data_IF_501323430012
#
_entry.id   IF_501323430012
#
_cell.length_a   1.000
_cell.length_b   1.000
_cell.length_c   1.000
_cell.angle_alpha   90.00
_cell.angle_beta   90.00
_cell.angle_gamma   90.00
#
_symmetry.space_group_name_H-M   'P 1'
#
loop_
_entity.id
_entity.type
_entity.pdbx_description
1 polymer ?
#
# COMPACT_ATOMS: atom_id res chain seq x y z
N UNK A 1 -52.12 -40.05 19.04
CA UNK A 1 -53.31 -39.49 19.31
C UNK A 1 -53.34 -38.81 20.36
N UNK A 2 -53.94 -37.84 21.52
CA UNK A 2 -54.23 -36.84 20.83
C UNK A 2 -53.40 -35.27 21.08
N UNK A 3 -53.36 -33.92 20.23
CA UNK A 3 -53.99 -32.74 20.22
C UNK A 3 -53.24 -31.97 21.84
N UNK A 4 -53.23 -30.55 21.66
CA UNK A 4 -53.52 -29.96 20.93
C UNK A 4 -52.69 -28.13 20.94
N UNK A 5 -52.26 -27.34 20.33
CA UNK A 5 -51.58 -25.95 20.53
C UNK A 5 -52.46 -25.01 20.93
N UNK A 6 -52.45 -24.14 21.94
CA UNK A 6 -52.92 -22.37 21.48
C UNK A 6 -52.47 -21.80 23.22
N UNK A 7 -52.39 -20.70 22.96
CA UNK A 7 -52.44 -19.77 23.76
C UNK A 7 -51.44 -18.59 24.05
N UNK A 8 -50.51 -17.65 22.89
CA UNK A 8 -51.56 -16.55 23.19
C UNK A 8 -51.40 -15.39 23.89
N UNK A 9 -50.35 -14.24 24.08
CA UNK A 9 -51.07 -12.80 24.66
C UNK A 9 -50.32 -12.52 25.39
N UNK A 10 -49.06 -11.19 25.65
CA UNK A 10 -49.55 -10.06 26.08
C UNK A 10 -48.96 -10.06 27.27
N UNK A 11 -47.99 -9.40 27.83
CA UNK A 11 -47.42 -8.02 28.38
C UNK A 11 -48.25 -7.54 29.83
N UNK A 12 -47.19 -7.14 31.03
CA UNK A 12 -47.56 -6.08 31.54
C UNK A 12 -46.67 -6.77 32.66
N UNK A 13 -45.92 -5.36 33.30
CA UNK A 13 -45.50 -5.28 35.16
C UNK A 13 -44.00 -5.04 34.71
N UNK A 14 -43.09 -3.71 35.20
CA UNK A 14 -43.49 -2.86 36.29
C UNK A 14 -42.54 -2.99 37.25
N UNK A 15 -41.52 -2.29 37.37
CA UNK A 15 -40.38 -1.62 38.02
C UNK A 15 -39.97 -1.67 39.32
N UNK A 16 -38.64 -1.69 39.80
CA UNK A 16 -37.81 -0.92 40.59
C UNK A 16 -36.41 -1.60 40.36
N UNK A 17 -35.24 -1.18 40.52
CA UNK A 17 -34.93 0.36 41.05
C UNK A 17 -33.79 -0.64 42.46
N UNK A 18 -32.86 0.86 42.48
CA UNK A 18 -32.10 0.46 43.61
C UNK A 18 -31.12 -1.07 43.97
N UNK A 19 -29.58 -0.67 43.74
CA UNK A 19 -28.59 -0.04 44.13
C UNK A 19 -27.09 -0.42 44.15
N UNK A 20 -26.10 0.18 44.07
CA UNK A 20 -24.54 -0.52 44.08
C UNK A 20 -23.40 0.37 43.10
N UNK A 21 -23.47 1.32 43.37
CA UNK A 21 -22.31 2.23 43.21
C UNK A 21 -20.74 1.64 43.84
N UNK A 22 -19.93 0.86 43.27
CA UNK A 22 -18.74 0.23 43.57
C UNK A 22 -17.56 0.96 42.77
N UNK A 23 -16.57 1.62 43.78
CA UNK A 23 -15.42 2.59 42.76
C UNK A 23 -14.73 1.48 42.63
N UNK A 24 -13.25 1.07 41.50
CA UNK A 24 -12.47 1.13 41.76
C UNK A 24 -11.43 -0.09 42.36
N UNK A 25 -11.23 -0.82 41.40
CA UNK A 25 -9.66 -1.16 40.85
C UNK A 25 -9.13 -1.89 39.94
N UNK A 26 -8.60 -1.73 38.90
CA UNK A 26 -7.55 -2.62 38.01
C UNK A 26 -8.30 -3.90 36.89
N UNK A 27 -8.18 -3.48 35.71
CA UNK A 27 -7.79 -4.04 34.38
C UNK A 27 -8.08 -3.21 33.28
N UNK A 28 -6.77 -2.58 32.91
CA UNK A 28 -6.87 -2.60 31.47
C UNK A 28 -7.33 -3.30 30.73
N UNK A 29 -8.40 -3.57 29.95
CA UNK A 29 -8.79 -4.49 28.67
C UNK A 29 -7.47 -3.62 27.65
N UNK A 30 -6.46 -3.92 27.27
CA UNK A 30 -5.84 -3.89 26.05
C UNK A 30 -6.63 -4.20 25.43
N UNK A 31 -7.54 -3.61 24.41
CA UNK A 31 -8.19 -4.12 23.00
C UNK A 31 -7.23 -3.36 22.70
N UNK A 32 -6.47 -3.94 22.13
CA UNK A 32 -5.69 -3.61 20.65
C UNK A 32 -6.60 -4.61 19.73
N UNK A 33 -7.35 -3.83 19.08
CA UNK A 33 -8.32 -4.16 17.86
C UNK A 33 -7.58 -2.71 17.12
N UNK A 34 -6.09 -3.19 17.10
CA UNK A 34 -5.34 -2.57 16.18
C UNK A 34 -4.79 -3.63 15.28
N UNK A 35 -5.70 -4.13 14.30
CA UNK A 35 -5.39 -4.28 13.03
C UNK A 35 -5.63 -2.89 12.14
N UNK A 36 -4.66 -2.36 12.40
CA UNK A 36 -3.93 -1.29 11.53
C UNK A 36 -3.42 -1.73 10.43
N UNK A 37 -4.22 -2.48 9.38
CA UNK A 37 -4.17 -2.37 8.09
C UNK A 37 -3.63 -1.29 7.45
N UNK A 38 -2.61 -0.27 7.51
CA UNK A 38 -1.98 0.15 6.65
C UNK A 38 -1.66 -0.18 5.72
N UNK A 39 -3.09 -0.43 5.20
CA UNK A 39 -2.87 -0.17 3.73
C UNK A 39 -2.81 0.94 2.81
N UNK A 40 -0.80 1.19 2.83
CA UNK A 40 -0.54 1.90 2.19
C UNK A 40 -1.51 2.45 0.93
N UNK A 41 -2.62 2.89 0.53
CA UNK A 41 -2.89 2.92 -0.03
C UNK A 41 -2.14 4.09 -0.93
N UNK A 42 -1.24 3.77 -1.73
CA UNK A 42 -0.57 4.60 -2.88
C UNK A 42 -1.46 4.10 -3.93
N UNK A 43 -2.48 5.15 -4.11
CA UNK A 43 -3.13 5.52 -5.21
C UNK A 43 -3.23 4.95 -6.91
N UNK A 44 -3.81 4.50 -7.13
CA UNK A 44 -4.56 3.67 -8.60
C UNK A 44 -3.03 3.73 -9.07
N UNK A 45 -2.89 2.56 -9.46
CA UNK A 45 -2.46 1.82 -10.75
C UNK A 45 -3.57 0.79 -11.35
N UNK A 46 -3.69 0.90 -12.86
CA UNK A 46 -4.26 -0.96 -13.36
C UNK A 46 -4.01 -1.99 -12.65
N UNK A 47 -4.96 -3.07 -12.47
CA UNK A 47 -5.00 -4.10 -11.45
C UNK A 47 -3.48 -5.08 -11.59
N UNK A 48 -2.20 -4.69 -11.21
CA UNK A 48 -1.31 -5.74 -11.61
C UNK A 48 -1.97 -6.43 -10.15
N UNK A 49 -1.37 -7.89 -10.12
CA UNK A 49 -1.48 -8.54 -8.94
C UNK A 49 -0.23 -8.14 -7.93
N UNK A 50 -0.57 -8.10 -7.01
CA UNK A 50 0.44 -7.28 -5.72
C UNK A 50 1.77 -7.73 -6.02
N UNK A 51 1.58 -9.00 -6.16
CA UNK A 51 3.18 -9.70 -6.63
C UNK A 51 3.84 -9.44 -7.52
N UNK A 52 3.27 -9.42 -8.54
CA UNK A 52 4.38 -8.73 -10.11
C UNK A 52 4.22 -7.39 -9.92
N UNK A 53 3.79 -6.56 -9.07
CA UNK A 53 3.81 -5.26 -8.65
C UNK A 53 5.04 -4.67 -7.65
N UNK A 54 5.29 -5.61 -6.94
CA UNK A 54 6.07 -6.28 -5.66
C UNK A 54 7.55 -6.45 -6.69
N UNK A 55 7.50 -7.46 -7.49
CA UNK A 55 8.75 -7.68 -8.25
C UNK A 55 9.38 -6.78 -9.00
N UNK A 56 8.73 -6.50 -9.52
CA UNK A 56 8.63 -4.78 -10.67
C UNK A 56 9.48 -4.07 -9.44
N UNK A 57 8.69 -3.76 -8.37
CA UNK A 57 9.35 -2.43 -7.28
C UNK A 57 10.53 -2.88 -6.90
N UNK A 58 10.74 -3.96 -6.55
CA UNK A 58 12.11 -4.67 -5.94
C UNK A 58 12.97 -4.84 -6.73
N UNK A 59 12.74 -5.01 -8.33
CA UNK A 59 13.80 -4.72 -9.31
C UNK A 59 14.58 -3.32 -9.77
N UNK A 60 13.30 -2.52 -9.25
CA UNK A 60 13.89 -1.15 -9.19
C UNK A 60 15.00 -0.82 -8.41
N UNK A 61 13.52 -0.61 -6.82
CA UNK A 61 14.73 -0.41 -5.45
C UNK A 61 16.08 -1.05 -5.63
N UNK A 62 16.35 -2.18 -5.80
CA UNK A 62 17.62 -2.79 -5.56
C UNK A 62 18.89 -1.87 -7.12
N UNK A 63 18.27 -0.77 -7.73
CA UNK A 63 19.29 -0.44 -8.81
C UNK A 63 19.26 0.66 -8.39
N UNK A 64 18.52 1.50 -7.54
CA UNK A 64 18.23 2.76 -6.73
C UNK A 64 19.23 2.99 -6.05
N UNK A 65 20.24 3.90 -6.28
CA UNK A 65 21.66 4.38 -5.84
C UNK A 65 21.54 5.62 -5.81
N UNK A 66 20.55 6.49 -4.43
CA UNK A 66 20.92 7.84 -4.37
C UNK A 66 21.94 8.25 -3.32
N UNK A 67 22.65 9.45 -3.78
CA UNK A 67 23.63 9.98 -2.93
C UNK A 67 23.35 10.47 -2.03
N UNK A 68 23.32 9.97 -0.46
CA UNK A 68 22.85 10.13 0.69
C UNK A 68 23.27 11.98 1.26
N UNK A 69 24.14 12.39 0.40
CA UNK A 69 24.42 13.87 0.84
C UNK A 69 22.98 14.99 0.39
N UNK A 70 22.51 14.64 -0.40
CA UNK A 70 20.92 14.75 -0.62
C UNK A 70 20.24 15.44 0.49
N UNK A 71 20.18 16.88 0.81
CA UNK A 71 19.35 17.35 1.71
C UNK A 71 17.84 16.97 1.13
N UNK A 72 17.07 16.89 2.48
CA UNK A 72 15.63 16.87 2.13
C UNK A 72 14.93 16.19 0.86
N UNK A 73 15.61 14.80 1.26
CA UNK A 73 14.70 13.36 0.39
C UNK A 73 13.81 13.13 0.93
N UNK A 74 13.83 13.18 2.32
CA UNK A 74 12.74 12.22 3.33
C UNK A 74 11.51 12.77 2.92
N UNK A 75 11.12 14.18 2.02
CA UNK A 75 9.58 14.58 1.27
C UNK A 75 9.56 14.53 0.60
N UNK A 76 10.46 13.47 -0.40
CA UNK A 76 10.01 13.56 -2.03
C UNK A 76 9.30 12.14 -2.04
N UNK A 77 8.28 12.13 -3.00
CA UNK A 77 7.56 11.55 -3.67
C UNK A 77 8.23 11.20 -5.29
N UNK A 78 8.23 10.04 -5.46
CA UNK A 78 8.43 9.38 -6.68
C UNK A 78 7.70 8.62 -7.44
N UNK A 79 7.11 8.93 -8.97
CA UNK A 79 6.30 8.44 -9.33
C UNK A 79 6.91 7.83 -10.46
N UNK A 80 6.72 6.43 -10.52
CA UNK A 80 7.86 5.79 -12.32
C UNK A 80 6.36 5.16 -12.81
N UNK A 81 6.22 5.84 -14.21
CA UNK A 81 5.38 5.11 -15.13
C UNK A 81 5.99 4.12 -16.50
N UNK A 82 6.16 3.12 -16.76
CA UNK A 82 6.82 2.28 -17.41
C UNK A 82 5.53 1.50 -18.68
N UNK A 83 5.99 1.48 -19.63
CA UNK A 83 5.21 0.22 -20.38
C UNK A 83 6.26 -0.83 -21.19
N UNK A 84 6.23 -2.30 -21.04
CA UNK A 84 6.80 -3.47 -20.69
C UNK A 84 6.33 -3.77 -21.85
N UNK A 85 7.04 -4.82 -22.66
CA UNK A 85 7.07 -5.74 -23.67
C UNK A 85 6.78 -7.67 -23.24
N UNK A 86 6.52 -8.31 -23.67
CA UNK A 86 5.92 -9.27 -23.75
C UNK A 86 7.48 -10.20 -23.08
N UNK A 87 8.58 -9.64 -23.51
CA UNK A 87 9.80 -10.10 -22.83
C UNK A 87 10.70 -9.81 -21.93
N UNK A 88 10.47 -8.62 -21.29
CA UNK A 88 10.32 -8.00 -19.91
C UNK A 88 11.22 -6.29 -20.33
N UNK A 89 11.02 -6.37 -21.99
CA UNK A 89 12.00 -5.12 -22.45
C UNK A 89 11.06 -4.04 -22.07
N UNK A 90 11.84 -2.59 -21.85
CA UNK A 90 11.14 -1.37 -21.79
C UNK A 90 10.34 -1.04 -23.06
N UNK A 91 9.14 -0.39 -23.70
CA UNK A 91 8.64 0.10 -24.66
C UNK A 91 8.80 1.63 -24.56
N UNK A 92 9.36 2.41 -24.89
CA UNK A 92 9.09 3.66 -25.42
C UNK A 92 10.48 4.06 -23.77
N UNK A 93 9.56 5.35 -23.59
CA UNK A 93 10.21 6.09 -22.58
C UNK A 93 9.38 5.92 -21.28
N UNK A 94 10.22 5.38 -20.01
CA UNK A 94 10.12 6.09 -19.05
C UNK A 94 9.65 7.18 -18.62
N UNK A 95 8.22 7.62 -18.12
CA UNK A 95 8.04 8.98 -17.41
C UNK A 95 8.18 8.19 -16.01
N UNK A 96 9.11 9.43 -15.49
CA UNK A 96 9.48 9.90 -13.85
C UNK A 96 9.27 10.86 -13.15
N UNK A 97 7.94 10.83 -12.47
CA UNK A 97 8.11 11.85 -11.81
C UNK A 97 7.96 12.09 -10.56
N UNK A 98 8.45 13.42 -9.56
CA UNK A 98 9.08 13.69 -8.48
C UNK A 98 8.55 15.22 -8.33
N UNK A 99 7.71 14.62 -6.73
CA UNK A 99 7.17 16.12 -6.21
C UNK A 99 7.63 16.32 -4.78
N UNK A 100 7.82 17.19 -3.99
CA UNK A 100 8.33 17.68 -3.10
C UNK A 100 9.61 18.21 -3.05
N UNK A 101 10.43 18.00 -1.56
CA UNK A 101 11.57 18.59 -1.48
C UNK A 101 12.55 19.55 -2.73
N UNK A 102 13.77 19.78 -2.32
CA UNK A 102 14.03 21.07 -3.48
C UNK A 102 14.43 20.82 -4.66
N UNK A 103 14.04 21.76 -5.93
CA UNK A 103 14.13 21.42 -6.97
C UNK A 103 15.47 20.48 -7.85
N UNK A 104 16.92 20.60 -6.79
CA UNK A 104 17.81 19.51 -6.97
C UNK A 104 17.82 18.10 -6.50
N UNK A 105 16.90 18.12 -5.57
CA UNK A 105 16.52 17.05 -5.26
C UNK A 105 15.73 15.83 -6.06
N UNK A 106 14.53 17.01 -6.70
CA UNK A 106 13.91 16.58 -7.61
C UNK A 106 14.31 15.86 -8.49
N UNK A 107 15.40 17.00 -9.28
CA UNK A 107 16.23 16.65 -10.52
C UNK A 107 17.23 15.25 -9.96
N UNK A 108 17.66 15.26 -9.16
CA UNK A 108 18.61 13.95 -9.03
C UNK A 108 17.76 12.97 -8.24
N UNK A 109 16.80 13.11 -8.00
CA UNK A 109 15.86 11.83 -8.01
C UNK A 109 15.32 11.39 -8.87
N UNK A 110 14.82 12.15 -9.99
CA UNK A 110 14.19 11.73 -11.31
C UNK A 110 15.60 10.92 -12.50
N UNK A 111 16.44 11.49 -11.89
CA UNK A 111 17.68 11.21 -12.79
C UNK A 111 18.43 9.99 -12.25
N UNK A 112 18.33 9.44 -10.92
CA UNK A 112 18.34 8.26 -10.00
C UNK A 112 17.24 7.05 -10.64
N UNK A 113 15.88 7.37 -10.90
CA UNK A 113 15.06 6.93 -10.95
C UNK A 113 15.07 6.25 -12.03
N UNK A 114 15.50 7.10 -13.39
CA UNK A 114 15.32 6.70 -14.98
C UNK A 114 16.75 5.83 -15.00
N UNK A 115 17.49 6.24 -14.84
CA UNK A 115 18.70 4.73 -14.50
C UNK A 115 18.04 4.16 -14.33
N UNK A 116 17.80 3.77 -12.97
CA UNK A 116 17.41 2.27 -11.84
C UNK A 116 16.34 1.71 -13.02
N UNK A 117 14.91 2.34 -13.80
CA UNK A 117 14.20 1.69 -14.42
C UNK A 117 15.02 1.33 -15.77
N UNK A 118 16.03 1.92 -16.14
CA UNK A 118 16.88 1.47 -17.33
C UNK A 118 17.34 0.02 -16.94
N UNK A 119 18.27 -0.28 -15.98
CA UNK A 119 19.05 -0.94 -15.03
C UNK A 119 17.99 -2.48 -14.87
N UNK A 120 16.98 -2.42 -14.52
CA UNK A 120 15.90 -3.17 -14.12
C UNK A 120 16.36 -4.11 -15.06
N UNK A 121 15.36 -3.15 -16.66
CA UNK A 121 15.07 -3.75 -17.64
C UNK A 121 16.64 -5.36 -18.30
N UNK A 122 16.20 -6.17 -18.55
CA UNK A 122 14.47 -6.55 -18.80
C UNK A 122 13.98 -7.58 -17.45
N UNK A 123 12.84 -6.97 -17.36
CA UNK A 123 11.98 -7.59 -15.95
C UNK A 123 11.82 -9.19 -16.61
N UNK A 124 12.79 -10.05 -16.76
CA UNK A 124 12.34 -11.43 -17.01
C UNK A 124 11.65 -12.16 -16.23
N UNK A 125 11.19 -12.01 -14.87
CA UNK A 125 10.41 -12.75 -14.06
C UNK A 125 9.31 -12.73 -13.47
N UNK A 126 8.74 -11.66 -14.68
CA UNK A 126 7.47 -11.61 -14.82
C UNK A 126 6.55 -12.58 -15.44
N UNK A 127 5.63 -13.12 -14.94
CA UNK A 127 4.84 -14.53 -15.82
C UNK A 127 3.96 -14.03 -17.08
N UNK A 128 4.30 -14.91 -18.26
CA UNK A 128 4.53 -14.41 -19.43
C UNK A 128 2.99 -14.62 -19.92
N UNK A 129 2.19 -15.41 -19.04
CA UNK A 129 0.88 -15.63 -18.90
C UNK A 129 -0.06 -14.65 -18.54
N UNK A 130 0.62 -13.52 -17.58
CA UNK A 130 -0.15 -12.43 -17.19
C UNK A 130 -0.06 -11.12 -17.90
N UNK A 131 0.60 -10.99 -18.90
CA UNK A 131 1.04 -9.96 -19.39
C UNK A 131 -0.03 -8.42 -19.60
N UNK A 132 -1.21 -8.85 -19.62
CA UNK A 132 -1.95 -7.65 -19.66
C UNK A 132 -2.22 -7.59 -18.25
N UNK A 133 -1.89 -7.64 -16.98
CA UNK A 133 -1.51 -7.17 -15.87
C UNK A 133 -0.21 -5.91 -16.20
N UNK A 134 0.28 -6.89 -16.30
CA UNK A 134 1.73 -5.96 -16.15
C UNK A 134 2.65 -5.27 -17.28
N UNK A 135 2.38 -4.73 -18.47
CA UNK A 135 2.10 -4.31 -19.89
C UNK A 135 2.46 -3.18 -19.33
N UNK A 136 1.57 -2.70 -18.30
CA UNK A 136 1.92 -1.29 -17.71
C UNK A 136 1.57 -1.51 -16.51
N UNK A 137 2.50 -0.41 -15.86
CA UNK A 137 2.84 -0.49 -14.17
C UNK A 137 3.57 1.28 -14.08
N UNK A 138 2.54 1.64 -12.55
CA UNK A 138 2.56 2.83 -12.19
C UNK A 138 3.31 2.37 -10.49
N UNK A 139 4.13 3.21 -10.03
CA UNK A 139 4.38 2.60 -9.16
C UNK A 139 4.97 4.22 -8.68
N UNK A 140 4.00 4.27 -7.14
CA UNK A 140 4.82 5.07 -6.48
C UNK A 140 5.78 4.72 -5.41
N UNK A 141 6.69 5.59 -4.88
CA UNK A 141 7.79 5.71 -4.13
C UNK A 141 7.65 6.69 -3.06
N UNK A 142 8.06 6.26 -1.61
CA UNK A 142 8.10 7.37 -0.44
C UNK A 142 9.31 6.95 -0.13
N UNK A 143 9.80 8.51 -0.86
CA UNK A 143 11.45 8.33 -1.11
C UNK A 143 12.01 8.58 0.69
N UNK A 144 11.12 8.83 1.78
CA UNK A 144 11.79 9.01 3.15
C UNK A 144 12.05 7.35 4.15
N UNK A 145 11.34 6.22 2.92
CA UNK A 145 11.72 4.98 4.02
C UNK A 145 13.23 4.97 2.86
N UNK A 146 13.76 5.61 1.91
CA UNK A 146 15.08 5.29 1.56
C UNK A 146 16.61 5.94 2.25
N UNK A 147 16.17 6.74 3.29
CA UNK A 147 16.94 7.75 3.77
C UNK A 147 16.91 7.29 5.39
N UNK A 148 17.30 6.19 5.55
CA UNK A 148 17.08 5.17 7.00
C UNK A 148 18.46 4.95 7.42
#
# INVERSE_FOLDING_TARGET
MPRNSIHFAKSFGIYAVLTGLILGLAFPSDANSETADRRNSNANSPVLTVAEAKAVRNAIESRFFVDSRLKDIGSVRLTIHIKLARDGQIVGNPDVQVTGGSERAQKSLSDVGLRAVRRAAPFTMLPKDKYDAWKEVVLNFDTSALTQ
#
